data_IF_953256865832
#
_entry.id   IF_953256865832
#
_cell.length_a   1.000
_cell.length_b   1.000
_cell.length_c   1.000
_cell.angle_alpha   90.00
_cell.angle_beta   90.00
_cell.angle_gamma   90.00
#
_symmetry.space_group_name_H-M   'P 1'
#
loop_
_entity.id
_entity.type
_entity.pdbx_description
1 polymer ?
#
# COMPACT_ATOMS: atom_id res chain seq x y z
N UNK A 1 -65.07 2.98 -111.86
CA UNK A 1 -65.27 1.93 -110.66
C UNK A 1 -64.49 1.56 -110.02
N UNK A 2 -63.72 0.66 -110.31
CA UNK A 2 -62.92 -0.04 -109.75
C UNK A 2 -61.62 0.46 -109.07
N UNK A 3 -61.03 1.63 -109.58
CA UNK A 3 -60.11 2.25 -109.07
C UNK A 3 -60.44 3.40 -107.85
N UNK A 4 -61.85 3.50 -107.99
CA UNK A 4 -62.50 4.43 -106.52
C UNK A 4 -62.49 3.72 -105.49
N UNK A 5 -63.10 1.97 -105.64
CA UNK A 5 -63.03 1.19 -104.65
C UNK A 5 -61.80 1.30 -104.22
N UNK A 6 -60.32 0.40 -104.99
CA UNK A 6 -59.25 0.22 -104.46
C UNK A 6 -58.50 1.42 -103.67
N UNK A 7 -59.07 2.81 -103.94
CA UNK A 7 -58.70 4.19 -103.37
C UNK A 7 -59.05 3.71 -102.32
N UNK A 8 -60.53 3.69 -101.73
CA UNK A 8 -61.42 3.32 -100.42
C UNK A 8 -61.02 2.04 -99.40
N UNK A 9 -60.29 1.01 -100.30
CA UNK A 9 -59.59 0.16 -99.75
C UNK A 9 -58.28 0.12 -99.03
N UNK A 10 -57.89 0.81 -99.47
CA UNK A 10 -55.90 1.14 -99.35
C UNK A 10 -56.39 2.80 -98.35
N UNK A 11 -57.67 3.28 -98.22
CA UNK A 11 -57.34 4.30 -97.06
C UNK A 11 -58.25 3.36 -95.97
N UNK A 12 -58.99 3.00 -96.04
CA UNK A 12 -59.39 2.17 -94.56
C UNK A 12 -58.03 0.88 -94.31
N UNK A 13 -57.35 0.69 -94.88
CA UNK A 13 -56.13 0.23 -94.75
C UNK A 13 -55.32 0.75 -94.01
N UNK A 14 -55.24 1.82 -94.61
CA UNK A 14 -54.27 3.52 -93.76
C UNK A 14 -55.04 3.37 -92.60
N UNK A 15 -55.90 3.92 -92.57
CA UNK A 15 -56.43 4.18 -91.07
C UNK A 15 -56.38 2.86 -90.58
N UNK A 16 -56.64 1.33 -90.45
CA UNK A 16 -56.74 0.40 -89.51
C UNK A 16 -54.94 0.53 -89.21
N UNK A 17 -53.86 0.83 -90.22
CA UNK A 17 -52.68 0.65 -89.69
C UNK A 17 -51.99 1.69 -89.01
N UNK A 18 -52.62 2.86 -89.02
CA UNK A 18 -52.38 3.99 -88.15
C UNK A 18 -53.17 4.29 -86.65
N UNK A 19 -54.63 3.43 -86.38
CA UNK A 19 -54.70 2.51 -85.12
C UNK A 19 -53.92 1.76 -84.36
N UNK A 20 -53.77 0.49 -85.26
CA UNK A 20 -52.77 -0.24 -84.98
C UNK A 20 -51.63 0.80 -84.39
N UNK A 21 -51.10 1.38 -85.27
CA UNK A 21 -49.95 2.15 -84.73
C UNK A 21 -49.96 2.90 -83.62
N UNK A 22 -51.12 3.59 -83.46
CA UNK A 22 -51.31 4.59 -82.63
C UNK A 22 -51.53 3.49 -80.99
N UNK A 23 -52.41 2.41 -81.09
CA UNK A 23 -52.76 1.53 -79.81
C UNK A 23 -50.89 1.05 -79.91
N UNK A 24 -50.03 0.48 -80.60
CA UNK A 24 -48.84 0.05 -79.97
C UNK A 24 -47.74 1.30 -79.16
N UNK A 25 -48.44 2.45 -79.62
CA UNK A 25 -47.26 3.46 -79.02
C UNK A 25 -48.16 3.46 -77.64
N UNK A 26 -49.32 3.95 -77.73
CA UNK A 26 -50.20 4.00 -76.90
C UNK A 26 -49.96 2.61 -75.23
N UNK A 27 -49.57 1.12 -75.90
CA UNK A 27 -49.17 0.28 -74.82
C UNK A 27 -47.46 0.32 -74.62
N UNK A 28 -46.46 0.98 -75.74
CA UNK A 28 -45.36 1.15 -75.23
C UNK A 28 -45.09 2.75 -74.45
N UNK A 29 -45.97 3.08 -73.97
CA UNK A 29 -46.03 4.46 -73.48
C UNK A 29 -46.49 4.17 -72.06
N UNK A 30 -47.53 3.32 -71.94
CA UNK A 30 -48.17 2.72 -71.14
C UNK A 30 -46.76 1.95 -70.24
N UNK A 31 -46.37 1.11 -70.68
CA UNK A 31 -44.95 0.09 -70.72
C UNK A 31 -43.89 0.85 -69.79
N UNK A 32 -43.60 2.24 -70.52
CA UNK A 32 -42.82 3.14 -70.11
C UNK A 32 -43.07 3.68 -68.55
N UNK A 33 -44.00 4.11 -68.45
CA UNK A 33 -44.69 4.70 -67.08
C UNK A 33 -44.69 3.62 -66.65
N UNK A 34 -45.06 2.10 -66.66
CA UNK A 34 -44.72 1.22 -65.76
C UNK A 34 -43.62 0.96 -65.47
N UNK A 35 -42.50 0.65 -65.84
CA UNK A 35 -40.99 0.56 -65.76
C UNK A 35 -40.42 2.08 -65.58
N UNK A 36 -40.80 2.69 -65.18
CA UNK A 36 -40.21 4.32 -64.98
C UNK A 36 -40.75 4.38 -63.72
N UNK A 37 -42.32 3.61 -63.03
CA UNK A 37 -43.16 3.72 -62.02
C UNK A 37 -42.38 3.01 -60.70
N UNK A 38 -41.69 1.62 -61.50
CA UNK A 38 -41.20 0.11 -60.82
C UNK A 38 -39.49 0.72 -60.21
N UNK A 39 -38.99 1.60 -61.49
CA UNK A 39 -37.44 2.13 -61.47
C UNK A 39 -37.64 3.28 -60.24
N UNK A 40 -38.74 3.92 -59.73
CA UNK A 40 -38.73 4.87 -58.65
C UNK A 40 -38.86 4.09 -57.63
N UNK A 41 -39.48 3.14 -57.75
CA UNK A 41 -40.02 2.78 -56.14
C UNK A 41 -38.89 1.85 -55.67
N UNK A 42 -37.77 0.94 -56.87
CA UNK A 42 -37.10 0.46 -56.58
C UNK A 42 -35.84 1.49 -55.97
N UNK A 43 -35.72 2.85 -56.13
CA UNK A 43 -34.83 3.69 -55.74
C UNK A 43 -34.94 4.13 -54.37
N UNK A 44 -36.70 4.25 -54.12
CA UNK A 44 -37.23 4.45 -53.21
C UNK A 44 -36.78 3.29 -51.75
N UNK A 45 -37.05 2.42 -52.13
CA UNK A 45 -36.44 0.86 -51.44
C UNK A 45 -34.78 0.97 -51.14
N UNK A 46 -34.25 1.67 -52.01
CA UNK A 46 -32.47 1.34 -52.31
C UNK A 46 -32.53 2.67 -51.43
N UNK A 47 -32.61 3.91 -51.32
CA UNK A 47 -32.95 5.21 -50.22
C UNK A 47 -32.91 4.44 -48.87
N UNK A 48 -34.24 3.89 -48.26
CA UNK A 48 -34.92 3.29 -47.51
C UNK A 48 -33.57 2.64 -46.78
N UNK A 49 -33.35 1.43 -47.31
CA UNK A 49 -32.21 0.53 -47.04
C UNK A 49 -30.98 1.04 -46.60
N UNK A 50 -30.48 2.03 -47.05
CA UNK A 50 -29.39 2.64 -47.01
C UNK A 50 -29.17 3.43 -45.86
N UNK A 51 -30.31 4.45 -45.45
CA UNK A 51 -30.47 5.09 -44.28
C UNK A 51 -30.31 4.08 -43.40
N UNK A 52 -31.38 2.89 -43.37
CA UNK A 52 -31.11 2.15 -42.17
C UNK A 52 -29.69 1.36 -41.88
N UNK A 53 -28.77 0.98 -43.29
CA UNK A 53 -27.46 0.60 -43.03
C UNK A 53 -26.92 2.10 -42.23
N UNK A 54 -26.90 3.00 -42.14
CA UNK A 54 -26.13 4.38 -41.91
C UNK A 54 -26.59 4.42 -40.37
N UNK A 55 -27.85 4.16 -40.01
CA UNK A 55 -28.42 3.90 -38.69
C UNK A 55 -27.60 2.83 -37.66
N UNK A 56 -27.89 2.12 -38.55
CA UNK A 56 -27.19 0.63 -37.54
C UNK A 56 -25.86 0.44 -37.97
N UNK A 57 -24.80 1.57 -38.36
CA UNK A 57 -23.53 1.31 -38.40
C UNK A 57 -23.09 2.20 -37.21
N UNK A 58 -23.86 3.57 -37.12
CA UNK A 58 -23.92 4.90 -36.52
C UNK A 58 -24.26 4.13 -34.71
N UNK A 59 -25.06 3.34 -34.75
CA UNK A 59 -25.64 2.55 -33.37
C UNK A 59 -24.70 1.71 -33.38
N UNK A 60 -24.65 0.92 -34.35
CA UNK A 60 -22.65 -0.26 -33.69
C UNK A 60 -21.70 0.50 -32.79
N UNK A 61 -21.41 1.99 -34.48
CA UNK A 61 -20.55 2.57 -33.16
C UNK A 61 -20.09 3.24 -32.02
N UNK A 62 -21.70 3.82 -31.75
CA UNK A 62 -22.11 4.52 -30.28
C UNK A 62 -21.88 3.09 -29.27
N UNK A 63 -22.27 2.19 -29.58
CA UNK A 63 -22.66 1.13 -28.50
C UNK A 63 -20.96 0.53 -28.31
N UNK A 64 -19.65 0.44 -29.29
CA UNK A 64 -19.23 0.10 -29.23
C UNK A 64 -18.34 0.78 -27.79
N UNK A 65 -17.95 1.91 -28.62
CA UNK A 65 -17.41 3.34 -27.57
C UNK A 65 -17.96 3.01 -26.10
N UNK A 66 -19.27 2.90 -25.96
CA UNK A 66 -19.76 2.94 -24.48
C UNK A 66 -19.35 1.42 -24.04
N UNK A 67 -19.34 0.60 -24.67
CA UNK A 67 -18.57 -0.67 -24.21
C UNK A 67 -17.21 -0.44 -24.02
N UNK A 68 -16.50 0.22 -24.25
CA UNK A 68 -14.93 0.34 -24.60
C UNK A 68 -15.26 1.30 -22.96
N UNK A 69 -15.51 2.51 -22.88
CA UNK A 69 -15.70 2.97 -21.53
C UNK A 69 -15.74 2.32 -20.08
N UNK A 70 -16.91 1.31 -20.13
CA UNK A 70 -17.58 0.93 -19.37
C UNK A 70 -16.40 -0.05 -18.98
N UNK A 71 -15.83 -0.91 -20.17
CA UNK A 71 -14.59 -1.85 -19.53
C UNK A 71 -13.31 -0.79 -19.11
N UNK A 72 -13.01 0.07 -19.27
CA UNK A 72 -12.04 0.95 -19.07
C UNK A 72 -12.72 1.50 -17.92
N UNK A 73 -13.72 1.68 -16.86
CA UNK A 73 -14.46 2.15 -15.94
C UNK A 73 -14.21 0.90 -14.94
N UNK A 74 -14.45 -0.07 -15.70
CA UNK A 74 -14.50 -1.65 -14.77
C UNK A 74 -12.59 -1.55 -14.19
N UNK A 75 -12.17 -1.81 -15.34
CA UNK A 75 -10.36 -2.12 -14.93
C UNK A 75 -9.87 -0.84 -13.76
N UNK A 76 -10.31 0.37 -13.68
CA UNK A 76 -10.17 1.01 -12.92
C UNK A 76 -10.58 0.91 -11.49
N UNK A 77 -11.89 0.68 -11.69
CA UNK A 77 -12.54 0.49 -10.44
C UNK A 77 -11.65 -1.05 -9.42
N UNK A 78 -12.05 -1.76 -10.54
CA UNK A 78 -10.74 -3.24 -9.99
C UNK A 78 -9.21 -2.69 -9.60
N UNK A 79 -8.63 -2.02 -10.68
CA UNK A 79 -7.15 -1.12 -9.92
C UNK A 79 -7.28 -1.17 -8.23
N UNK A 80 -8.38 -0.32 -8.65
CA UNK A 80 -8.85 0.22 -6.64
C UNK A 80 -9.13 -0.62 -5.93
N UNK A 81 -10.09 -1.57 -5.81
CA UNK A 81 -9.92 -2.64 -5.25
C UNK A 81 -9.00 -3.40 -4.93
N UNK A 82 -7.93 -3.49 -6.21
CA UNK A 82 -6.78 -4.73 -5.66
C UNK A 82 -5.92 -3.61 -4.91
N UNK A 83 -6.19 -2.86 -4.71
CA UNK A 83 -5.29 -1.41 -4.22
C UNK A 83 -5.51 -1.34 -2.78
N UNK A 84 -6.85 -0.94 -2.40
CA UNK A 84 -7.26 -1.15 -1.02
C UNK A 84 -7.53 -2.17 -0.31
N UNK A 85 -7.29 -3.57 -1.04
CA UNK A 85 -7.22 -5.22 -0.51
C UNK A 85 -5.61 -5.24 0.00
N UNK A 86 -4.71 -4.81 -0.86
CA UNK A 86 -3.60 -4.89 -0.52
C UNK A 86 -3.09 -4.07 0.35
N UNK A 87 -3.51 -2.96 0.93
CA UNK A 87 -3.28 -1.77 1.68
C UNK A 87 -3.62 -2.25 3.00
N UNK A 88 -5.24 -2.99 2.85
CA UNK A 88 -5.69 -3.46 4.27
C UNK A 88 -5.44 -4.86 4.58
N UNK A 89 -4.61 -5.56 3.65
CA UNK A 89 -4.29 -6.86 3.87
C UNK A 89 -2.59 -6.43 4.98
N UNK A 90 -2.04 -5.37 4.45
CA UNK A 90 -0.42 -4.95 5.15
C UNK A 90 -1.19 -4.45 6.42
N UNK A 91 -2.10 -3.28 6.66
CA UNK A 91 -2.17 -2.72 7.51
C UNK A 91 -2.41 -3.92 8.73
N UNK A 92 -3.18 -4.91 8.64
CA UNK A 92 -3.53 -5.84 9.54
C UNK A 92 -2.47 -7.04 9.95
N UNK A 93 -1.00 -7.48 9.09
CA UNK A 93 -0.16 -7.56 8.98
C UNK A 93 0.91 -6.89 10.03
N UNK A 94 0.74 -5.65 10.09
CA UNK A 94 1.41 -4.59 10.51
C UNK A 94 1.17 -4.34 12.01
N UNK A 95 -0.54 -4.82 12.14
CA UNK A 95 -0.42 -4.70 13.66
C UNK A 95 -0.71 -5.96 14.40
N UNK A 96 -1.07 -6.74 13.45
CA UNK A 96 -0.40 -8.21 14.12
C UNK A 96 0.80 -8.40 14.68
N UNK A 97 1.56 -8.67 14.14
CA UNK A 97 2.96 -8.17 14.13
C UNK A 97 3.50 -7.08 15.64
N UNK A 98 2.83 -6.21 15.29
CA UNK A 98 3.29 -5.38 16.39
C UNK A 98 2.77 -5.64 17.97
N UNK A 99 1.71 -6.27 17.68
CA UNK A 99 1.12 -6.99 18.76
C UNK A 99 1.63 -8.12 19.19
N UNK A 100 2.13 -8.79 18.44
CA UNK A 100 2.91 -10.02 18.77
C UNK A 100 4.31 -9.83 19.33
N UNK A 101 4.59 -8.55 19.22
CA UNK A 101 6.27 -8.05 19.30
C UNK A 101 5.68 -7.78 20.69
N UNK A 102 4.81 -7.27 20.76
CA UNK A 102 4.46 -6.45 22.36
C UNK A 102 4.11 -7.43 23.42
N UNK A 103 3.69 -8.39 22.69
CA UNK A 103 3.17 -9.41 23.89
C UNK A 103 4.38 -10.44 24.21
N UNK A 104 5.39 -10.73 23.21
CA UNK A 104 6.58 -11.22 23.70
C UNK A 104 7.56 -10.27 24.71
N UNK A 105 7.85 -9.26 24.40
CA UNK A 105 7.95 -8.51 25.56
C UNK A 105 8.07 -8.34 26.59
N UNK A 106 6.26 -8.11 26.60
CA UNK A 106 5.65 -8.33 27.85
C UNK A 106 6.09 -9.89 28.56
N UNK A 107 5.76 -10.53 27.86
CA UNK A 107 5.87 -12.05 28.46
C UNK A 107 7.37 -12.52 28.63
N UNK A 108 8.11 -12.11 28.07
CA UNK A 108 9.49 -12.05 28.47
C UNK A 108 10.20 -11.07 29.65
N UNK A 109 9.68 -9.80 29.86
CA UNK A 109 9.75 -9.32 30.91
C UNK A 109 9.16 -9.80 32.67
N UNK A 110 8.05 -10.42 32.00
CA UNK A 110 7.19 -11.14 33.48
C UNK A 110 7.77 -11.95 33.40
N UNK A 111 8.47 -13.03 32.93
CA UNK A 111 9.45 -14.38 33.06
C UNK A 111 10.40 -14.10 33.56
N UNK A 112 11.40 -12.98 33.14
CA UNK A 112 12.82 -12.33 34.11
C UNK A 112 12.37 -12.29 35.40
N UNK A 113 11.04 -11.60 34.70
CA UNK A 113 10.78 -11.01 36.97
C UNK A 113 10.76 -12.61 37.81
N UNK A 114 10.03 -13.38 37.27
CA UNK A 114 9.57 -14.40 37.82
C UNK A 114 10.62 -15.83 38.26
N UNK A 115 11.93 -15.04 37.23
CA UNK A 115 13.39 -16.16 37.36
C UNK A 115 13.55 -15.60 38.82
N UNK A 116 14.09 -13.88 38.55
CA UNK A 116 14.81 -13.31 39.92
C UNK A 116 13.67 -13.72 40.59
N UNK A 117 12.70 -13.61 41.02
CA UNK A 117 12.05 -14.19 42.55
C UNK A 117 12.55 -15.12 42.94
N UNK A 118 11.84 -16.48 42.11
CA UNK A 118 12.70 -17.48 42.57
C UNK A 118 13.69 -17.38 42.82
N UNK A 119 14.59 -17.09 41.94
CA UNK A 119 16.16 -17.02 42.70
C UNK A 119 16.31 -16.28 43.87
N UNK A 120 15.67 -15.58 44.46
CA UNK A 120 15.50 -14.47 45.90
C UNK A 120 15.20 -15.62 46.64
N UNK A 121 13.99 -16.36 45.91
CA UNK A 121 13.58 -17.34 46.86
C UNK A 121 14.03 -18.48 47.57
N UNK A 122 14.79 -19.04 46.69
CA UNK A 122 15.81 -20.38 46.97
C UNK A 122 16.93 -19.79 47.79
N UNK A 123 17.08 -18.51 47.51
CA UNK A 123 18.68 -17.81 48.56
C UNK A 123 18.15 -17.56 49.77
N UNK A 124 16.77 -17.28 50.31
CA UNK A 124 16.24 -16.94 51.41
C UNK A 124 16.06 -18.55 51.92
N UNK A 125 15.28 -19.20 51.08
CA UNK A 125 15.16 -20.82 52.21
C UNK A 125 16.23 -21.13 52.26
N UNK A 126 17.13 -20.96 51.66
CA UNK A 126 19.09 -21.72 52.24
C UNK A 126 19.37 -20.69 53.09
N UNK A 127 19.16 -19.66 52.73
CA UNK A 127 20.18 -19.10 54.50
C UNK A 127 19.41 -19.19 55.63
N UNK A 128 17.66 -19.65 55.22
CA UNK A 128 16.83 -20.07 56.26
C UNK A 128 17.43 -21.43 57.30
N UNK A 129 17.54 -22.21 56.17
CA UNK A 129 18.01 -23.57 56.54
C UNK A 129 19.30 -23.79 57.35
N UNK A 130 20.17 -22.83 56.84
CA UNK A 130 21.67 -22.49 57.33
C UNK A 130 21.67 -22.36 58.73
N UNK A 131 20.83 -21.20 59.12
CA UNK A 131 20.33 -20.56 60.43
C UNK A 131 19.57 -21.19 61.14
N UNK A 132 18.63 -22.14 60.83
CA UNK A 132 18.04 -23.36 61.76
C UNK A 132 19.23 -24.19 61.97
N UNK A 133 19.93 -24.91 61.04
CA UNK A 133 20.97 -25.53 61.61
C UNK A 133 22.22 -25.53 62.38
N UNK A 134 22.61 -24.20 62.30
CA UNK A 134 23.24 -23.09 63.44
C UNK A 134 22.68 -23.34 64.95
N UNK A 135 21.35 -22.85 64.71
CA UNK A 135 20.72 -22.54 66.27
C UNK A 135 20.98 -24.08 66.67
N UNK A 136 20.54 -25.09 66.17
CA UNK A 136 20.31 -26.56 66.30
C UNK A 136 21.50 -27.20 67.18
N UNK A 137 22.69 -26.54 66.42
CA UNK A 137 24.07 -26.84 66.95
C UNK A 137 24.63 -26.51 68.13
N UNK A 138 23.96 -24.69 68.31
CA UNK A 138 24.36 -24.37 69.26
C UNK A 138 23.38 -24.70 70.07
N UNK A 139 22.15 -25.01 70.37
CA UNK A 139 21.08 -25.59 71.54
C UNK A 139 22.20 -27.07 72.23
N UNK A 140 22.00 -27.80 70.97
CA UNK A 140 22.87 -28.89 71.33
C UNK A 140 24.48 -28.59 72.39
N UNK A 141 25.22 -27.99 71.40
CA UNK A 141 26.35 -27.41 72.78
C UNK A 141 26.22 -26.65 73.95
N UNK A 142 25.16 -26.16 73.60
CA UNK A 142 24.53 -25.62 75.32
C UNK A 142 24.22 -26.81 76.29
N UNK A 143 23.41 -27.32 75.39
CA UNK A 143 23.02 -28.94 76.16
C UNK A 143 23.93 -29.81 77.00
N UNK A 144 25.09 -29.85 76.00
CA UNK A 144 26.18 -31.10 76.55
C UNK A 144 26.97 -30.20 77.41
N UNK A 145 27.14 -28.43 76.92
CA UNK A 145 27.53 -27.72 78.39
C UNK A 145 27.01 -27.80 79.79
N UNK A 146 25.99 -27.63 79.51
CA UNK A 146 25.06 -28.26 80.69
C UNK A 146 24.98 -29.27 81.60
N UNK A 147 25.22 -30.46 80.93
CA UNK A 147 25.72 -31.91 81.04
C UNK A 147 26.73 -32.00 81.66
N UNK A 148 27.92 -31.64 81.50
CA UNK A 148 28.98 -31.65 81.75
C UNK A 148 29.25 -30.67 83.19
N UNK A 149 28.42 -29.55 83.24
CA UNK A 149 28.29 -29.38 84.58
C UNK A 149 27.73 -29.73 85.28
N UNK A 150 26.90 -30.52 85.47
CA UNK A 150 25.89 -31.69 85.99
C UNK A 150 26.85 -32.88 87.00
N UNK A 151 27.39 -33.37 85.55
CA UNK A 151 28.25 -34.67 85.49
C UNK A 151 29.75 -34.48 86.87
N UNK A 152 30.09 -32.58 86.52
CA UNK A 152 31.52 -32.35 87.24
C UNK A 152 31.04 -32.21 88.96
N UNK A 153 29.47 -31.98 89.32
CA UNK A 153 29.37 -31.10 90.51
C UNK A 153 28.83 -33.00 91.19
N UNK A 154 28.14 -33.93 90.38
CA UNK A 154 28.17 -35.13 90.96
C UNK A 154 29.69 -35.92 91.19
N UNK A 155 31.15 -35.84 90.56
CA UNK A 155 32.33 -36.19 90.51
C UNK A 155 32.77 -35.59 91.33
N UNK A 156 32.46 -33.88 91.78
CA UNK A 156 33.46 -33.71 92.52
C UNK A 156 33.30 -34.08 94.18
N UNK A 157 32.20 -35.10 94.22
CA UNK A 157 32.05 -35.83 95.39
C UNK A 157 33.06 -37.42 95.78
N UNK A 158 33.46 -37.42 94.46
CA UNK A 158 34.02 -38.63 94.78
C UNK A 158 35.56 -38.44 94.24
N UNK A 159 36.66 -39.25 95.22
CA UNK A 159 37.98 -38.89 95.31
C UNK A 159 38.60 -40.19 94.10
N UNK A 160 39.44 -39.47 92.84
CA UNK A 160 40.18 -40.45 91.68
C UNK A 160 41.62 -41.03 91.72
N UNK A 161 41.66 -41.97 91.57
CA UNK A 161 42.95 -42.63 91.35
C UNK A 161 43.76 -42.41 89.98
N UNK A 162 45.44 -42.05 90.43
CA UNK A 162 46.14 -41.76 89.40
C UNK A 162 45.81 -42.40 87.95
N UNK A 163 45.53 -43.32 87.77
CA UNK A 163 45.84 -44.51 86.38
C UNK A 163 44.21 -44.23 85.76
N UNK A 164 43.35 -43.63 86.43
CA UNK A 164 41.87 -43.28 85.99
C UNK A 164 42.01 -42.29 85.44
N UNK A 165 42.45 -41.12 86.10
CA UNK A 165 43.38 -40.05 85.70
C UNK A 165 44.02 -39.94 84.36
N UNK A 166 44.88 -40.59 83.79
CA UNK A 166 45.83 -40.97 83.08
C UNK A 166 44.96 -41.38 81.79
N UNK A 167 44.23 -42.44 82.07
CA UNK A 167 43.30 -42.36 80.76
C UNK A 167 42.23 -41.22 80.33
N UNK A 168 41.38 -41.09 81.64
CA UNK A 168 40.81 -39.52 81.43
C UNK A 168 41.41 -38.62 80.32
N UNK A 169 42.84 -38.12 80.62
CA UNK A 169 43.47 -37.62 79.80
C UNK A 169 43.57 -37.85 78.91
N UNK A 170 44.25 -38.97 77.93
CA UNK A 170 44.04 -39.68 76.48
C UNK A 170 42.68 -39.50 75.71
N UNK A 171 41.56 -39.65 76.77
CA UNK A 171 40.23 -39.95 76.29
C UNK A 171 40.00 -38.20 75.59
N UNK A 172 40.26 -37.16 76.74
CA UNK A 172 40.25 -36.17 76.32
C UNK A 172 40.93 -35.24 74.93
N UNK A 173 42.34 -36.25 75.17
CA UNK A 173 42.78 -35.99 73.63
C UNK A 173 42.55 -36.53 72.44
N UNK A 174 41.93 -37.86 72.84
CA UNK A 174 41.12 -38.24 71.35
C UNK A 174 40.20 -37.52 70.34
N UNK A 175 38.91 -37.04 71.78
CA UNK A 175 37.92 -36.39 71.81
C UNK A 175 38.26 -34.98 70.85
N UNK A 176 39.45 -34.18 71.32
CA UNK A 176 40.02 -32.85 70.94
C UNK A 176 40.08 -33.35 69.18
N UNK A 177 40.99 -34.30 69.01
CA UNK A 177 41.05 -34.92 67.65
C UNK A 177 39.88 -35.24 66.72
N UNK A 178 39.32 -35.75 67.67
CA UNK A 178 37.94 -36.55 66.94
C UNK A 178 37.14 -34.81 66.38
N UNK A 179 37.04 -33.81 67.19
CA UNK A 179 36.18 -32.57 66.67
C UNK A 179 36.95 -32.11 65.93
N UNK A 180 38.17 -31.97 65.89
CA UNK A 180 38.96 -31.50 64.83
C UNK A 180 38.67 -32.09 63.23
N UNK A 181 39.05 -33.36 63.11
CA UNK A 181 38.49 -34.59 62.24
C UNK A 181 37.11 -33.65 61.68
N UNK A 182 36.18 -33.84 62.29
CA UNK A 182 34.65 -33.60 62.06
C UNK A 182 34.30 -32.13 61.61
N UNK A 183 35.24 -31.04 62.00
CA UNK A 183 35.30 -29.49 61.78
C UNK A 183 36.04 -29.18 60.47
N UNK A 184 37.30 -30.20 60.41
CA UNK A 184 37.74 -30.12 58.90
C UNK A 184 36.56 -31.04 57.64
N UNK A 185 35.65 -32.18 57.84
CA UNK A 185 35.24 -32.94 57.31
C UNK A 185 34.03 -32.16 56.87
N UNK A 186 33.45 -31.02 57.86
CA UNK A 186 32.72 -30.40 57.58
C UNK A 186 32.74 -28.91 56.65
N UNK A 187 34.23 -28.42 56.71
CA UNK A 187 34.74 -27.42 56.14
C UNK A 187 34.70 -27.91 54.67
N UNK A 188 35.14 -28.88 54.24
CA UNK A 188 34.89 -29.89 53.26
C UNK A 188 33.84 -29.73 52.96
N UNK A 189 33.07 -29.99 53.51
CA UNK A 189 31.42 -30.46 52.51
C UNK A 189 31.18 -28.70 52.64
N UNK A 190 31.14 -27.84 53.33
CA UNK A 190 30.38 -26.96 52.65
C UNK A 190 31.29 -26.16 51.49
N UNK A 191 32.53 -26.12 51.21
CA UNK A 191 33.34 -26.27 49.70
C UNK A 191 32.87 -26.61 48.74
N UNK A 192 32.44 -27.99 49.22
CA UNK A 192 31.84 -29.03 47.73
C UNK A 192 30.09 -28.04 47.75
N UNK A 193 29.35 -27.79 48.45
CA UNK A 193 28.41 -27.61 48.26
C UNK A 193 28.26 -26.12 47.91
N UNK A 194 29.22 -25.37 47.96
CA UNK A 194 29.72 -24.16 47.21
C UNK A 194 30.30 -23.97 45.93
N UNK A 195 30.98 -25.13 45.71
CA UNK A 195 31.66 -25.32 44.29
C UNK A 195 30.36 -25.87 43.33
N UNK A 196 29.39 -26.75 43.60
CA UNK A 196 28.28 -27.25 43.43
C UNK A 196 27.36 -26.09 42.61
N UNK A 197 26.87 -25.62 43.84
CA UNK A 197 25.91 -23.94 43.61
C UNK A 197 26.76 -22.96 42.66
N UNK A 198 27.71 -22.99 42.50
CA UNK A 198 28.88 -22.19 41.22
C UNK A 198 28.41 -23.05 40.06
N UNK A 199 28.72 -24.14 40.19
CA UNK A 199 28.94 -24.81 38.89
C UNK A 199 27.46 -24.78 38.25
N UNK A 200 26.62 -24.93 38.92
CA UNK A 200 25.05 -24.95 38.39
C UNK A 200 24.73 -23.52 37.64
N UNK A 201 25.45 -22.77 38.65
CA UNK A 201 24.78 -21.19 38.13
C UNK A 201 25.69 -20.81 36.77
N UNK A 202 27.10 -21.23 36.70
CA UNK A 202 27.87 -21.71 35.41
C UNK A 202 26.96 -21.86 34.39
N UNK A 203 26.55 -23.39 34.46
CA UNK A 203 25.73 -24.20 33.74
C UNK A 203 24.70 -23.55 33.08
N UNK A 204 23.72 -22.84 33.67
CA UNK A 204 22.69 -22.11 33.39
C UNK A 204 22.91 -20.69 32.45
N UNK A 205 24.39 -20.60 33.27
CA UNK A 205 24.55 -19.50 31.95
C UNK A 205 25.48 -19.81 31.09
N UNK A 206 25.84 -20.82 30.82
CA UNK A 206 26.38 -21.32 29.56
C UNK A 206 24.81 -21.57 28.81
N UNK A 207 24.37 -22.72 28.99
CA UNK A 207 22.73 -22.59 28.49
C UNK A 207 21.87 -21.10 28.18
N UNK A 208 21.81 -20.00 28.79
CA UNK A 208 21.30 -19.08 28.00
C UNK A 208 22.10 -18.23 26.98
N UNK A 209 23.55 -18.23 26.86
CA UNK A 209 24.07 -18.00 26.42
C UNK A 209 24.27 -18.43 24.86
N UNK A 210 23.99 -19.61 24.89
CA UNK A 210 23.86 -21.04 23.27
C UNK A 210 22.48 -20.57 23.03
N UNK A 211 21.38 -20.06 24.07
CA UNK A 211 20.18 -19.83 23.24
C UNK A 211 20.46 -18.70 22.83
N UNK A 212 20.69 -17.68 23.11
CA UNK A 212 21.06 -16.27 22.42
C UNK A 212 21.68 -16.22 21.40
N UNK A 213 22.94 -17.43 21.15
CA UNK A 213 23.75 -17.70 19.74
C UNK A 213 22.64 -18.46 18.91
N UNK A 214 21.77 -19.39 19.16
CA UNK A 214 20.98 -19.99 18.42
C UNK A 214 20.09 -19.18 17.28
N UNK A 215 19.38 -17.96 18.86
CA UNK A 215 18.81 -17.17 18.50
C UNK A 215 19.38 -15.49 17.23
N UNK A 216 20.27 -15.74 17.68
CA UNK A 216 21.33 -14.77 16.46
C UNK A 216 21.64 -15.68 14.80
N UNK A 217 21.64 -16.87 15.34
CA UNK A 217 21.72 -17.59 14.25
C UNK A 217 20.34 -17.32 13.30
N UNK A 218 19.27 -17.98 13.58
CA UNK A 218 18.06 -17.53 13.30
C UNK A 218 17.61 -16.18 12.37
N UNK A 219 18.63 -15.31 13.28
CA UNK A 219 18.18 -13.93 12.96
C UNK A 219 19.03 -13.95 11.50
N UNK A 220 20.40 -14.10 11.93
CA UNK A 220 21.19 -13.63 10.67
C UNK A 220 20.70 -14.72 9.35
N UNK A 221 20.62 -15.99 9.66
CA UNK A 221 19.45 -16.97 8.24
C UNK A 221 18.37 -16.23 8.03
N UNK A 222 17.71 -15.26 8.61
CA UNK A 222 16.28 -14.65 8.06
C UNK A 222 16.72 -13.49 7.14
N UNK A 223 18.05 -12.79 7.61
CA UNK A 223 18.18 -11.72 7.02
C UNK A 223 19.60 -12.08 5.97
N UNK A 224 19.57 -13.17 5.48
CA UNK A 224 20.25 -14.00 4.64
C UNK A 224 19.40 -13.94 3.72
N UNK A 225 18.20 -14.97 4.06
CA UNK A 225 17.54 -14.93 2.99
C UNK A 225 16.20 -13.90 2.27
N UNK A 226 16.60 -12.95 3.10
CA UNK A 226 15.69 -11.59 2.59
C UNK A 226 16.81 -10.83 1.88
N UNK A 227 18.04 -10.79 2.21
CA UNK A 227 18.93 -10.27 1.20
C UNK A 227 18.69 -11.30 -0.26
N UNK A 228 18.99 -12.33 -0.41
CA UNK A 228 18.66 -12.79 -1.52
C UNK A 228 17.55 -13.38 -2.26
N UNK A 229 16.24 -12.72 -1.54
CA UNK A 229 14.95 -12.51 -2.06
C UNK A 229 14.80 -11.10 -2.95
N UNK A 230 15.66 -10.23 -2.29
CA UNK A 230 16.26 -8.61 -2.75
C UNK A 230 16.60 -8.78 -3.84
N UNK A 231 17.82 -9.66 -4.42
CA UNK A 231 19.03 -9.73 -5.19
C UNK A 231 18.45 -10.16 -6.80
N UNK A 232 17.02 -11.43 -5.68
CA UNK A 232 16.24 -12.49 -7.23
C UNK A 232 15.69 -10.97 -8.00
N UNK A 233 14.73 -10.64 -6.87
CA UNK A 233 13.93 -9.27 -7.65
C UNK A 233 14.79 -8.17 -8.27
N UNK A 234 15.48 -8.05 -7.87
CA UNK A 234 16.55 -6.82 -8.59
C UNK A 234 17.06 -7.55 -9.95
N UNK A 235 17.19 -8.95 -10.23
CA UNK A 235 17.59 -9.74 -11.43
C UNK A 235 16.46 -9.67 -12.48
N UNK A 236 15.46 -9.48 -11.53
CA UNK A 236 14.21 -9.61 -12.92
C UNK A 236 13.83 -8.53 -12.79
N UNK A 237 13.75 -7.33 -12.11
CA UNK A 237 13.72 -6.22 -13.04
C UNK A 237 14.87 -5.39 -13.41
N UNK A 238 16.14 -6.04 -13.65
CA UNK A 238 17.03 -5.62 -14.32
C UNK A 238 17.15 -6.79 -15.79
N UNK A 239 15.97 -7.97 -16.01
CA UNK A 239 15.61 -8.54 -17.07
C UNK A 239 14.62 -7.83 -17.84
N UNK A 240 13.49 -7.07 -17.12
CA UNK A 240 12.36 -6.08 -17.20
C UNK A 240 13.08 -5.26 -18.11
N UNK A 241 13.87 -4.11 -17.46
CA UNK A 241 14.76 -3.47 -18.05
C UNK A 241 15.59 -3.84 -19.63
N UNK A 242 16.08 -4.62 -19.20
CA UNK A 242 16.76 -4.89 -20.35
C UNK A 242 15.66 -5.54 -21.62
N UNK A 243 14.55 -6.13 -21.42
CA UNK A 243 13.50 -5.96 -22.31
C UNK A 243 13.08 -5.12 -23.03
N UNK A 244 12.67 -4.31 -22.13
CA UNK A 244 11.88 -2.62 -22.46
C UNK A 244 12.69 -1.98 -23.36
N UNK A 245 14.25 -2.20 -22.83
CA UNK A 245 15.25 -1.03 -23.60
C UNK A 245 15.62 -2.26 -25.18
N UNK A 246 15.27 -2.96 -25.23
CA UNK A 246 15.45 -4.51 -26.28
C UNK A 246 14.31 -4.07 -27.55
N UNK A 247 12.97 -3.74 -26.62
CA UNK A 247 11.94 -3.22 -27.62
C UNK A 247 11.66 -1.57 -27.90
N UNK A 248 12.48 -0.78 -27.40
CA UNK A 248 12.69 0.70 -27.87
C UNK A 248 13.64 0.50 -28.99
N UNK A 249 15.02 -0.70 -28.72
CA UNK A 249 15.97 -0.37 -30.12
C UNK A 249 14.91 -1.14 -31.24
N UNK A 250 14.29 -1.69 -31.26
CA UNK A 250 13.19 -2.65 -32.10
C UNK A 250 12.88 -1.55 -33.14
N UNK A 251 13.38 -0.92 -34.53
CA UNK A 251 12.42 -0.39 -35.61
C UNK A 251 11.38 -0.54 -36.37
N UNK A 252 11.27 -1.84 -35.57
CA UNK A 252 10.24 -2.32 -36.16
C UNK A 252 8.76 -2.31 -35.48
N UNK A 253 9.08 -2.38 -34.22
CA UNK A 253 8.02 -2.40 -33.48
C UNK A 253 6.81 -1.36 -33.40
N UNK A 254 5.96 -2.18 -34.29
CA UNK A 254 5.29 -1.14 -34.06
C UNK A 254 3.96 -1.13 -33.21
N UNK A 255 4.34 0.32 -32.33
CA UNK A 255 2.97 0.17 -30.92
C UNK A 255 3.70 1.59 -29.97
N UNK A 256 3.27 2.35 -29.85
CA UNK A 256 3.03 3.02 -27.93
C UNK A 256 4.14 4.08 -28.07
N UNK A 257 4.49 4.44 -29.53
CA UNK A 257 5.14 6.09 -29.48
C UNK A 257 4.16 6.96 -30.15
N UNK A 258 3.82 7.87 -29.56
CA UNK A 258 2.60 8.97 -29.97
C UNK A 258 3.85 9.42 -31.32
N UNK A 259 4.88 9.64 -31.50
CA UNK A 259 5.26 9.92 -32.92
C UNK A 259 5.27 8.59 -34.09
N UNK A 260 5.04 7.63 -33.93
CA UNK A 260 4.58 6.52 -35.21
C UNK A 260 3.48 6.48 -35.47
N UNK A 261 2.16 7.01 -34.42
CA UNK A 261 0.92 7.19 -35.43
C UNK A 261 0.96 8.24 -35.59
N UNK A 262 1.86 9.62 -35.45
CA UNK A 262 1.74 11.00 -35.75
C UNK A 262 2.04 10.92 -37.30
N UNK A 263 3.23 9.95 -37.46
CA UNK A 263 3.81 9.44 -38.60
C UNK A 263 3.42 8.98 -39.65
N UNK A 264 2.49 7.86 -39.29
CA UNK A 264 1.15 7.21 -39.95
C UNK A 264 -0.23 7.95 -40.46
N UNK A 265 -0.05 8.99 -39.65
CA UNK A 265 -1.58 9.39 -39.57
C UNK A 265 -0.91 10.83 -40.51
N UNK A 266 0.23 11.61 -40.90
CA UNK A 266 0.47 12.28 -41.55
C UNK A 266 1.48 11.75 -42.79
N UNK A 267 1.45 10.13 -42.84
CA UNK A 267 1.24 9.86 -44.57
C UNK A 267 0.07 9.04 -45.45
N UNK A 268 -0.79 8.91 -44.59
CA UNK A 268 -2.46 9.19 -44.53
C UNK A 268 -2.94 10.46 -45.07
N UNK A 269 -2.47 11.71 -44.30
CA UNK A 269 -3.11 12.53 -44.90
C UNK A 269 -2.19 13.28 -46.10
N UNK A 270 -0.89 12.82 -46.44
CA UNK A 270 0.03 13.15 -47.58
C UNK A 270 -0.47 12.72 -48.91
N UNK A 271 -1.25 10.89 -48.33
CA UNK A 271 -1.92 10.16 -49.78
C UNK A 271 -3.02 10.86 -49.99
N UNK A 272 -4.12 11.20 -49.33
CA UNK A 272 -5.38 12.24 -49.18
C UNK A 272 -4.85 12.49 -49.71
N UNK A 273 -3.74 14.28 -49.59
CA UNK A 273 -3.81 15.36 -50.42
C UNK A 273 -3.10 15.17 -51.70
N UNK A 274 -2.36 14.12 -51.66
CA UNK A 274 -1.94 14.00 -52.95
C UNK A 274 -3.26 13.19 -54.20
N UNK A 275 -4.09 12.72 -53.76
CA UNK A 275 -5.52 12.17 -54.44
C UNK A 275 -6.27 12.70 -54.65
N UNK A 276 -6.72 14.09 -53.82
CA UNK A 276 -7.05 15.07 -54.01
C UNK A 276 -6.68 16.15 -54.73
N UNK A 277 -5.29 15.83 -54.85
CA UNK A 277 -4.89 17.15 -56.06
C UNK A 277 -4.49 16.10 -57.70
N UNK A 278 -4.70 15.31 -57.25
CA UNK A 278 -4.72 14.45 -59.16
C UNK A 278 -6.48 14.56 -58.95
N UNK A 279 -7.46 14.69 -58.16
CA UNK A 279 -8.49 14.98 -58.59
C UNK A 279 -8.86 16.18 -59.21
N UNK A 280 -8.39 17.14 -58.36
CA UNK A 280 -8.64 18.80 -59.34
C UNK A 280 -7.61 18.94 -60.42
N UNK A 281 -6.82 18.74 -60.72
CA UNK A 281 -5.89 18.14 -61.87
C UNK A 281 -6.69 17.34 -62.54
N UNK A 282 -7.41 16.48 -62.72
CA UNK A 282 -8.56 15.89 -63.24
C UNK A 282 -10.03 16.78 -63.76
N UNK A 283 -10.27 17.40 -62.96
CA UNK A 283 -11.83 17.65 -62.81
C UNK A 283 -11.42 19.61 -63.55
N UNK A 284 -9.67 20.28 -63.02
CA UNK A 284 -9.40 21.52 -63.88
C UNK A 284 -9.36 20.95 -65.54
N UNK A 285 -9.15 19.71 -66.17
CA UNK A 285 -8.59 19.98 -67.44
C UNK A 285 -10.23 19.61 -68.27
N UNK A 286 -11.45 18.46 -67.30
CA UNK A 286 -12.31 18.35 -67.75
C UNK A 286 -13.01 19.67 -68.21
N UNK A 287 -12.85 21.05 -66.98
CA UNK A 287 -13.45 22.09 -67.13
C UNK A 287 -12.85 23.32 -68.31
N UNK A 288 -12.01 23.13 -68.31
CA UNK A 288 -10.90 23.68 -69.67
C UNK A 288 -11.82 22.99 -71.49
N UNK A 289 -11.66 21.62 -70.97
CA UNK A 289 -12.56 20.80 -72.25
C UNK A 289 -13.77 21.19 -72.48
N UNK A 290 -14.66 21.56 -71.51
CA UNK A 290 -16.31 21.71 -71.43
C UNK A 290 -16.74 23.47 -71.66
N UNK A 291 -15.05 24.43 -71.16
CA UNK A 291 -15.24 25.61 -72.13
C UNK A 291 -14.82 26.05 -73.20
N UNK A 292 -14.03 25.08 -73.57
CA UNK A 292 -13.49 25.08 -74.93
C UNK A 292 -14.92 24.67 -76.06
N UNK A 293 -15.20 23.79 -75.33
CA UNK A 293 -16.44 22.85 -76.46
C UNK A 293 -17.67 23.56 -76.39
N UNK A 294 -18.25 24.33 -75.20
CA UNK A 294 -18.82 24.99 -75.00
C UNK A 294 -18.68 26.65 -76.24
N UNK A 295 -17.58 27.15 -76.33
CA UNK A 295 -17.11 28.32 -77.17
C UNK A 295 -17.42 27.70 -78.63
N UNK A 296 -17.19 26.25 -78.50
CA UNK A 296 -17.60 26.01 -80.50
C UNK A 296 -18.60 25.86 -80.44
N UNK A 297 -19.49 25.55 -79.53
CA UNK A 297 -20.99 25.44 -79.28
C UNK A 297 -21.74 27.09 -79.81
N UNK A 298 -21.19 27.91 -79.20
CA UNK A 298 -21.42 29.31 -79.15
C UNK A 298 -21.20 29.87 -80.63
N UNK A 299 -19.66 29.29 -81.36
CA UNK A 299 -19.77 30.26 -82.39
C UNK A 299 -20.78 29.14 -83.68
N UNK A 300 -20.95 27.86 -83.03
CA UNK A 300 -21.70 27.23 -84.20
C UNK A 300 -23.46 27.72 -84.26
N UNK A 301 -23.54 28.35 -82.60
CA UNK A 301 -24.80 28.71 -82.47
C UNK A 301 -25.22 30.40 -83.14
N UNK A 302 -23.96 30.76 -82.92
CA UNK A 302 -23.57 32.44 -83.94
C UNK A 302 -24.04 32.50 -85.25
N UNK A 303 -23.07 31.52 -85.86
CA UNK A 303 -22.92 31.10 -87.29
C UNK A 303 -24.51 30.51 -87.20
N UNK A 304 -25.46 30.04 -86.83
CA UNK A 304 -26.66 29.53 -87.14
C UNK A 304 -27.65 30.85 -87.08
N UNK A 305 -27.26 31.60 -86.11
CA UNK A 305 -27.69 32.62 -85.67
C UNK A 305 -27.91 34.06 -86.75
N UNK A 306 -26.65 33.96 -87.60
CA UNK A 306 -25.94 34.85 -88.87
C UNK A 306 -26.52 34.29 -89.76
N UNK A 307 -26.41 33.16 -90.11
CA UNK A 307 -27.44 32.38 -91.08
C UNK A 307 -29.09 32.05 -90.81
N UNK A 308 -29.55 32.29 -89.74
CA UNK A 308 -30.92 32.76 -89.60
C UNK A 308 -30.84 34.28 -89.28
N UNK A 309 -30.35 35.11 -90.30
CA UNK A 309 -30.30 36.50 -90.82
C UNK A 309 -32.30 37.35 -90.72
N UNK A 310 -32.48 37.37 -89.35
CA UNK A 310 -33.34 38.38 -88.93
C UNK A 310 -35.13 37.75 -89.03
N UNK A 311 -35.44 36.12 -88.47
CA UNK A 311 -36.40 35.94 -87.57
C UNK A 311 -36.48 35.38 -86.34
N UNK A 312 -36.12 36.36 -85.09
CA UNK A 312 -36.71 35.50 -84.28
C UNK A 312 -37.57 35.62 -83.59
N UNK A 313 -38.51 34.39 -83.79
CA UNK A 313 -39.70 34.59 -83.61
C UNK A 313 -40.37 35.08 -82.19
N UNK A 314 -41.38 36.39 -81.96
CA UNK A 314 -41.38 36.51 -80.35
C UNK A 314 -41.58 35.75 -79.38
N UNK A 315 -42.41 35.06 -79.92
CA UNK A 315 -42.93 33.60 -79.09
C UNK A 315 -42.14 32.83 -78.47
N UNK A 316 -40.74 32.62 -78.60
CA UNK A 316 -39.82 32.05 -78.38
C UNK A 316 -38.83 32.82 -77.48
N UNK A 317 -38.71 34.11 -77.57
CA UNK A 317 -38.00 35.14 -77.04
C UNK A 317 -38.87 35.28 -75.79
N UNK A 318 -40.38 35.10 -76.02
CA UNK A 318 -40.89 35.21 -74.48
C UNK A 318 -40.99 33.92 -73.87
N UNK A 319 -41.35 32.87 -74.61
CA UNK A 319 -40.92 31.29 -73.67
C UNK A 319 -39.29 31.34 -72.82
N UNK A 320 -38.45 31.66 -73.37
CA UNK A 320 -36.85 31.92 -72.76
C UNK A 320 -37.14 32.98 -71.75
N UNK A 321 -37.79 34.13 -71.77
CA UNK A 321 -38.04 35.26 -70.59
C UNK A 321 -38.56 34.50 -69.24
N UNK A 322 -39.93 33.66 -69.64
CA UNK A 322 -40.64 33.32 -68.96
C UNK A 322 -39.76 32.12 -68.15
N UNK A 323 -39.05 31.28 -68.99
CA UNK A 323 -37.89 30.37 -68.76
C UNK A 323 -36.78 31.05 -67.12
N UNK A 324 -36.40 32.24 -67.72
CA UNK A 324 -35.21 32.47 -67.22
C UNK A 324 -35.91 33.42 -65.62
N UNK A 325 -37.19 33.74 -65.51
CA UNK A 325 -37.58 34.20 -64.36
C UNK A 325 -38.43 33.32 -63.89
N UNK A 326 -38.78 31.93 -64.19
CA UNK A 326 -38.80 30.39 -63.57
C UNK A 326 -37.51 30.18 -62.85
N UNK A 327 -36.61 29.95 -63.85
CA UNK A 327 -35.12 29.40 -62.93
C UNK A 327 -34.42 30.76 -61.69
N UNK A 328 -35.05 32.16 -62.12
CA UNK A 328 -34.80 33.56 -60.84
C UNK A 328 -35.26 32.74 -59.81
N UNK A 329 -36.94 32.14 -60.18
CA UNK A 329 -37.63 32.02 -58.89
C UNK A 329 -37.13 31.11 -57.95
N UNK A 330 -36.87 29.93 -58.73
CA UNK A 330 -36.09 29.32 -58.26
C UNK A 330 -34.93 29.15 -57.25
N UNK A 331 -33.73 30.25 -57.82
CA UNK A 331 -32.65 30.61 -57.34
C UNK A 331 -32.76 31.48 -55.71
N UNK A 332 -34.08 32.73 -56.02
CA UNK A 332 -34.10 32.80 -54.75
C UNK A 332 -35.17 32.07 -53.72
N UNK A 333 -35.50 31.15 -54.08
CA UNK A 333 -35.74 30.02 -53.37
C UNK A 333 -35.15 28.91 -52.21
N UNK A 334 -33.96 28.84 -53.18
CA UNK A 334 -32.73 28.26 -52.41
C UNK A 334 -31.77 29.10 -51.83
N UNK A 335 -31.70 30.37 -51.99
CA UNK A 335 -31.29 31.47 -51.16
C UNK A 335 -32.06 31.90 -49.85
N UNK A 336 -33.35 31.21 -50.19
CA UNK A 336 -34.18 31.45 -48.62
C UNK A 336 -33.90 29.88 -48.08
N UNK A 337 -33.92 28.82 -48.29
CA UNK A 337 -33.45 27.90 -48.22
C UNK A 337 -32.09 27.69 -46.80
N UNK A 338 -31.48 28.28 -48.08
CA UNK A 338 -30.10 28.53 -47.34
C UNK A 338 -30.00 29.35 -46.07
N UNK A 339 -30.58 30.48 -45.97
CA UNK A 339 -30.53 31.09 -45.03
C UNK A 339 -31.67 30.47 -43.58
N UNK A 340 -32.62 29.60 -43.97
CA UNK A 340 -32.87 28.76 -43.00
C UNK A 340 -31.99 28.03 -42.78
N UNK A 341 -31.09 27.45 -42.90
CA UNK A 341 -30.09 26.16 -42.61
C UNK A 341 -29.33 26.37 -42.02
N UNK A 342 -28.61 28.21 -42.22
CA UNK A 342 -27.53 28.72 -41.81
C UNK A 342 -28.45 29.11 -40.33
N UNK A 343 -29.62 29.78 -40.25
CA UNK A 343 -30.28 29.54 -38.76
C UNK A 343 -30.52 28.75 -37.92
N UNK A 344 -30.76 27.33 -38.45
CA UNK A 344 -30.50 26.28 -38.02
C UNK A 344 -29.66 25.33 -37.16
N UNK A 345 -28.33 26.16 -38.07
CA UNK A 345 -26.93 25.53 -37.70
C UNK A 345 -26.45 26.90 -35.91
N UNK A 346 -27.14 27.85 -36.49
CA UNK A 346 -26.70 28.30 -35.32
C UNK A 346 -27.17 28.11 -34.34
N UNK A 347 -28.88 27.59 -34.13
CA UNK A 347 -29.45 27.16 -32.99
C UNK A 347 -29.36 25.32 -32.53
N UNK A 348 -28.00 24.86 -33.42
CA UNK A 348 -27.88 23.61 -33.11
C UNK A 348 -26.48 23.90 -32.08
N UNK A 349 -25.87 25.32 -32.36
CA UNK A 349 -24.83 25.41 -31.18
C UNK A 349 -25.00 25.61 -30.23
N UNK A 350 -26.17 25.95 -29.87
CA UNK A 350 -26.43 26.32 -28.29
C UNK A 350 -26.83 25.11 -27.93
N UNK A 351 -26.59 23.43 -27.69
CA UNK A 351 -26.87 22.21 -27.24
C UNK A 351 -26.62 22.52 -26.11
N UNK A 352 -27.98 21.79 -25.42
CA UNK A 352 -28.09 21.87 -24.34
C UNK A 352 -27.51 20.38 -23.57
N UNK A 353 -26.50 19.51 -24.43
CA UNK A 353 -25.96 18.68 -23.78
C UNK A 353 -24.65 19.20 -23.07
N UNK A 354 -24.04 20.48 -23.79
CA UNK A 354 -22.91 20.66 -23.72
C UNK A 354 -22.89 21.52 -21.62
N UNK A 355 -24.33 21.96 -21.74
CA UNK A 355 -24.11 22.65 -20.33
C UNK A 355 -24.40 21.77 -19.21
N UNK A 356 -24.97 20.59 -19.52
CA UNK A 356 -25.27 19.52 -18.55
C UNK A 356 -23.66 18.69 -18.20
N UNK A 357 -22.66 18.55 -19.59
CA UNK A 357 -21.71 18.11 -18.92
C UNK A 357 -20.71 19.00 -18.28
N UNK A 358 -20.79 20.38 -18.59
CA UNK A 358 -20.14 21.65 -18.05
C UNK A 358 -20.69 21.74 -16.81
N UNK A 359 -21.86 21.88 -16.25
CA UNK A 359 -22.45 21.58 -15.32
C UNK A 359 -21.98 20.37 -14.10
N UNK A 360 -22.10 18.76 -14.52
CA UNK A 360 -21.26 18.13 -14.03
C UNK A 360 -19.62 17.76 -13.96
N UNK A 361 -19.12 18.95 -14.47
CA UNK A 361 -18.18 18.83 -14.19
C UNK A 361 -17.73 19.68 -12.88
N UNK A 362 -18.62 20.77 -13.21
CA UNK A 362 -18.31 21.67 -12.25
C UNK A 362 -18.42 21.33 -10.65
N UNK A 363 -19.86 20.28 -10.94
CA UNK A 363 -20.04 19.66 -9.41
C UNK A 363 -18.87 19.03 -8.68
N UNK A 364 -18.70 17.75 -9.64
CA UNK A 364 -17.22 17.07 -9.78
C UNK A 364 -16.23 17.92 -9.10
N UNK A 365 -15.98 18.98 -9.99
CA UNK A 365 -15.05 19.89 -9.14
C UNK A 365 -15.56 20.58 -8.08
N UNK A 366 -16.52 20.87 -7.65
CA UNK A 366 -16.43 21.23 -6.50
C UNK A 366 -17.00 20.58 -5.16
N UNK A 367 -16.81 18.78 -5.78
CA UNK A 367 -17.03 17.70 -4.67
C UNK A 367 -15.56 17.73 -4.28
N UNK A 368 -14.72 17.66 -5.38
CA UNK A 368 -12.81 17.58 -4.91
C UNK A 368 -12.10 18.83 -4.11
N UNK A 369 -12.84 20.00 -4.56
CA UNK A 369 -12.83 20.92 -3.66
C UNK A 369 -12.60 20.81 -2.04
N UNK A 370 -13.97 20.77 -2.02
CA UNK A 370 -14.77 20.13 -0.33
C UNK A 370 -13.86 19.39 0.04
N UNK A 371 -13.85 17.65 -0.71
CA UNK A 371 -12.68 16.77 -0.14
C UNK A 371 -11.63 17.33 0.51
N UNK A 372 -10.99 18.45 -0.60
CA UNK A 372 -9.22 18.57 -0.40
C UNK A 372 -9.52 19.86 0.84
N UNK A 373 -10.34 20.38 0.77
CA UNK A 373 -10.76 21.28 2.59
C UNK A 373 -10.78 21.22 3.31
N UNK A 374 -11.26 19.65 3.54
CA UNK A 374 -11.52 18.60 4.81
C UNK A 374 -10.52 17.80 5.04
N UNK A 375 -9.81 17.27 3.97
CA UNK A 375 -8.50 16.41 4.04
C UNK A 375 -7.46 17.65 4.94
N UNK A 376 -7.48 19.04 4.08
CA UNK A 376 -6.51 19.98 4.92
C UNK A 376 -6.40 20.29 6.13
N UNK A 377 -8.10 20.33 6.63
CA UNK A 377 -8.49 20.68 8.20
C UNK A 377 -8.25 19.24 9.09
N UNK A 378 -8.35 18.03 8.66
CA UNK A 378 -7.71 16.83 9.12
C UNK A 378 -6.48 16.99 9.63
N UNK A 379 -5.89 17.21 8.33
CA UNK A 379 -4.08 16.95 7.95
C UNK A 379 -4.01 18.04 9.01
N UNK A 380 -4.08 19.25 9.46
CA UNK A 380 -4.05 20.57 10.65
C UNK A 380 -4.00 19.87 11.89
N UNK A 381 -5.62 19.67 12.05
CA UNK A 381 -6.14 18.92 13.47
C UNK A 381 -4.65 17.80 13.83
N UNK A 382 -4.49 16.57 13.03
CA UNK A 382 -3.42 15.76 12.99
C UNK A 382 -2.37 16.29 13.22
N UNK A 383 -1.60 17.87 12.59
CA UNK A 383 -0.51 18.48 12.92
C UNK A 383 -0.64 18.95 14.42
N UNK A 384 -1.96 19.50 15.04
CA UNK A 384 -1.87 19.98 16.12
C UNK A 384 -2.15 19.09 17.43
N UNK A 385 -2.76 17.57 16.78
CA UNK A 385 -2.90 16.67 18.10
C UNK A 385 -0.87 16.70 18.09
N UNK A 386 -0.47 16.28 17.61
CA UNK A 386 1.06 15.64 17.09
C UNK A 386 1.84 16.21 17.96
N UNK A 387 1.50 17.95 17.96
CA UNK A 387 2.34 19.07 18.45
C UNK A 387 1.84 18.80 20.56
N UNK A 388 0.69 18.66 20.04
CA UNK A 388 0.41 18.84 22.12
C UNK A 388 1.07 17.01 22.70
N UNK A 389 1.11 16.11 21.62
CA UNK A 389 1.49 14.82 22.31
C UNK A 389 3.08 15.25 22.56
N UNK A 390 3.45 15.60 21.45
CA UNK A 390 4.84 16.21 21.95
C UNK A 390 5.26 16.88 22.94
N UNK A 391 4.57 18.07 23.06
CA UNK A 391 4.65 18.85 24.23
C UNK A 391 4.66 18.14 25.44
N UNK A 392 3.52 17.45 25.60
CA UNK A 392 3.07 16.23 27.12
C UNK A 392 4.35 15.31 27.49
N UNK A 393 4.21 14.73 26.50
CA UNK A 393 5.83 13.80 26.12
C UNK A 393 7.21 14.51 27.33
N UNK A 394 7.47 15.70 26.23
CA UNK A 394 8.77 16.56 27.06
C UNK A 394 8.39 16.83 27.95
N UNK A 395 7.40 17.36 28.55
CA UNK A 395 7.02 17.63 30.12
C UNK A 395 6.52 16.51 30.90
N UNK A 396 6.78 15.13 30.31
CA UNK A 396 6.60 14.30 31.42
C UNK A 396 8.11 14.05 31.70
N UNK A 397 8.94 13.61 30.51
CA UNK A 397 10.39 13.59 30.07
C UNK A 397 11.79 14.50 31.78
N UNK A 398 10.42 15.87 31.48
CA UNK A 398 11.21 16.94 32.80
C UNK A 398 10.58 16.33 34.20
N UNK A 399 9.74 16.21 34.60
CA UNK A 399 9.12 15.35 35.49
C UNK A 399 10.00 14.16 35.85
N UNK A 400 10.44 13.17 35.13
CA UNK A 400 10.61 11.92 34.73
C UNK A 400 12.21 12.41 35.78
N UNK A 401 12.68 13.18 34.90
CA UNK A 401 13.96 13.67 35.18
C UNK A 401 14.59 14.37 36.39
N UNK A 402 13.05 14.98 36.72
CA UNK A 402 13.19 15.64 38.24
C UNK A 402 12.96 14.45 39.31
N UNK A 403 12.00 13.60 39.34
CA UNK A 403 12.39 12.63 39.91
C UNK A 403 13.29 11.72 40.30
N UNK A 404 14.16 11.43 38.89
CA UNK A 404 15.27 10.52 39.29
C UNK A 404 16.39 11.12 39.65
N UNK A 405 16.68 12.51 39.78
CA UNK A 405 17.40 13.60 40.85
C UNK A 405 16.74 13.77 41.76
N UNK A 406 15.63 13.69 42.67
CA UNK A 406 15.54 13.52 43.71
C UNK A 406 15.47 11.86 44.33
N UNK A 407 15.60 11.34 44.11
CA UNK A 407 15.83 9.73 43.97
C UNK A 407 17.38 9.53 44.54
N UNK A 408 18.01 10.19 43.67
CA UNK A 408 19.38 9.91 43.86
C UNK A 408 19.94 10.58 44.87
N UNK A 409 19.89 12.12 44.90
CA UNK A 409 19.52 12.30 46.63
C UNK A 409 18.95 11.76 47.55
N UNK A 410 17.69 11.21 47.72
CA UNK A 410 17.90 10.41 48.69
C UNK A 410 18.62 9.18 49.06
N UNK A 411 18.99 8.21 47.87
CA UNK A 411 19.86 7.40 47.73
C UNK A 411 21.13 7.67 48.61
N UNK A 412 21.92 8.93 48.42
CA UNK A 412 23.04 9.35 48.64
C UNK A 412 22.64 9.74 50.32
N UNK A 413 21.63 10.58 50.45
CA UNK A 413 21.57 10.72 52.03
C UNK A 413 21.01 9.00 52.64
N UNK A 414 20.43 8.62 52.23
CA UNK A 414 20.41 6.84 52.96
C UNK A 414 22.09 6.19 53.00
N UNK A 415 22.59 6.48 52.44
CA UNK A 415 23.88 5.63 52.73
C UNK A 415 24.79 6.35 53.54
N UNK A 416 24.62 7.57 53.40
CA UNK A 416 25.29 8.50 54.72
C UNK A 416 25.01 8.14 56.15
N UNK A 417 23.62 8.08 56.32
CA UNK A 417 22.47 7.81 57.22
C UNK A 417 23.25 6.65 57.80
N UNK A 418 23.48 5.23 56.55
CA UNK A 418 23.61 3.79 56.86
C UNK A 418 25.08 4.11 57.43
N UNK A 419 26.37 4.78 56.75
CA UNK A 419 27.54 5.26 57.26
C UNK A 419 27.94 4.96 58.79
N UNK A 420 26.75 6.22 59.00
CA UNK A 420 26.71 7.01 60.59
C UNK A 420 26.19 5.84 61.55
N UNK A 421 24.90 5.41 61.20
CA UNK A 421 24.82 4.27 62.20
C UNK A 421 25.91 2.85 62.05
N UNK A 422 26.61 2.61 61.16
CA UNK A 422 27.47 1.24 61.38
C UNK A 422 28.68 2.29 61.71
N UNK A 423 29.09 2.94 61.98
CA UNK A 423 30.31 4.03 62.94
C UNK A 423 29.72 3.97 64.22
N UNK A 424 28.47 4.53 64.58
CA UNK A 424 28.16 4.59 65.97
C UNK A 424 27.75 3.31 66.48
N UNK A 425 27.50 1.93 66.28
CA UNK A 425 27.77 0.65 66.01
C UNK A 425 29.02 -0.11 66.75
N UNK A 426 30.07 0.85 66.17
CA UNK A 426 31.45 0.35 66.04
C UNK A 426 32.04 1.09 67.38
N UNK A 427 31.71 2.22 67.75
CA UNK A 427 32.05 3.43 68.62
C UNK A 427 31.46 2.85 69.86
N UNK A 428 30.23 1.66 69.67
CA UNK A 428 29.91 1.36 70.73
C UNK A 428 30.20 0.34 70.85
N UNK A 429 30.67 -0.56 70.06
CA UNK A 429 31.44 -1.88 70.51
C UNK A 429 32.62 -1.81 70.93
N UNK A 430 33.48 -0.97 70.60
CA UNK A 430 34.87 -0.40 70.94
C UNK A 430 34.87 0.10 72.16
N UNK A 431 33.66 1.02 72.90
CA UNK A 431 33.83 1.18 74.44
C UNK A 431 33.31 0.18 75.13
N UNK A 432 31.91 -0.84 74.61
CA UNK A 432 31.83 -2.34 75.44
C UNK A 432 33.67 -2.61 75.50
N UNK A 433 34.14 -2.70 74.37
CA UNK A 433 35.59 -3.53 74.84
C UNK A 433 36.23 -2.61 75.12
N UNK A 434 36.53 -1.42 75.53
CA UNK A 434 37.71 -0.77 75.94
C UNK A 434 36.69 -0.80 77.56
N UNK A 435 35.67 -1.14 78.02
CA UNK A 435 35.14 -0.71 79.34
C UNK A 435 35.63 -2.52 80.16
N UNK A 436 35.14 -3.20 78.99
CA UNK A 436 35.71 -4.88 79.76
C UNK A 436 37.33 -5.05 79.79
N UNK A 437 37.93 -4.58 79.04
CA UNK A 437 39.61 -4.53 79.13
C UNK A 437 40.03 -3.71 80.54
N UNK A 438 39.06 -2.53 80.42
CA UNK A 438 39.15 -2.19 81.70
C UNK A 438 39.04 -3.07 83.15
N UNK A 439 37.84 -3.53 82.99
CA UNK A 439 37.26 -4.43 83.76
C UNK A 439 38.36 -5.64 84.19
N UNK A 440 38.48 -6.29 83.18
CA UNK A 440 39.84 -7.29 83.44
C UNK A 440 41.32 -6.81 83.86
N UNK A 441 41.47 -5.19 83.67
CA UNK A 441 42.27 -5.03 84.04
C UNK A 441 42.54 -4.49 85.96
N UNK A 442 40.92 -3.94 86.16
CA UNK A 442 40.73 -3.88 87.35
C UNK A 442 40.99 -5.45 88.17
N UNK A 443 40.23 -6.46 87.54
CA UNK A 443 40.05 -8.16 88.25
C UNK A 443 41.90 -8.17 88.12
N UNK A 444 42.95 -8.22 87.34
CA UNK A 444 43.85 -8.92 87.31
C UNK A 444 44.95 -7.76 88.04
N UNK A 445 44.45 -6.28 88.65
CA UNK A 445 45.29 -5.61 89.61
C UNK A 445 44.50 -6.40 90.63
N UNK A 446 43.29 -6.70 90.97
CA UNK A 446 42.76 -7.27 92.25
C UNK A 446 43.21 -8.79 92.91
N UNK A 447 43.94 -9.60 91.48
CA UNK A 447 44.35 -10.68 91.87
C UNK A 447 46.31 -10.67 92.04
N UNK A 448 46.45 -9.78 91.78
CA UNK A 448 48.24 -9.12 92.02
C UNK A 448 48.00 -9.02 93.95
N UNK A 449 47.22 -8.45 94.32
CA UNK A 449 46.82 -7.80 95.68
C UNK A 449 46.00 -9.24 96.69
N UNK A 450 46.44 -9.97 96.35
CA UNK A 450 46.58 -11.04 98.00
C UNK A 450 48.03 -11.06 98.57
N UNK A 451 48.17 -10.63 99.91
CA UNK A 451 49.60 -10.86 100.25
C UNK A 451 49.75 -12.38 101.10
N UNK A 452 50.48 -12.88 100.02
CA UNK A 452 51.18 -13.63 101.29
C UNK A 452 51.81 -13.57 102.22
N UNK A 453 51.21 -13.54 103.47
CA UNK A 453 51.68 -13.70 104.52
C UNK A 453 51.88 -15.06 105.17
N UNK A 454 53.18 -15.54 105.09
CA UNK A 454 54.00 -16.32 106.01
C UNK A 454 54.51 -15.68 107.74
N UNK A 455 53.50 -16.30 108.65
CA UNK A 455 54.31 -16.49 109.56
C UNK A 455 53.69 -16.88 110.84
N UNK A 456 54.29 -18.02 111.83
CA UNK A 456 53.85 -18.22 112.56
C UNK A 456 52.50 -19.29 112.74
#
# INVERSE_FOLDING_TARGET
MAAVEEIQLLRSQLKEREEQVHQAAQAGLDLLNQQMELQNRLDEERVEMTNALEALEQDKYSLQKEVDLKTRMLESLQSEYDCLKTQQKLQLEEQQEHLERSHSFTLNDLHNKMLRLQSALDESQLSEKQLKHKLEVQTEALNNKMEELQALNEHGQRSMTSEVMEVQIKIMDLETVKVELEQTLQESQDKEQHLELTNRSLQRHLERITEEKEDREKEAISWFNALEKSREMNRDLQIQLDQVLQQAQDPNSKGNSLFAELEDKRAEMERQLISIKVQYQSLQKQHVFSKQQLQRMKVQIATLMQLQGSRADPAQMERLQSMLLEKNGEIQNLTSKLQRLEKLEVSISNGQDETYYIDLLKMKLNSTVKDAERLGDELSMQRMKSLSESQRSLELERKLFMCERMLKQVRVQYYQFKTVQVNQCLYFICFICFSEKEKKKTCHNAIKKQPRLCHY
#
